data_IF_474363591597
#
_entry.id   IF_474363591597
#
_cell.length_a   1.000
_cell.length_b   1.000
_cell.length_c   1.000
_cell.angle_alpha   90.00
_cell.angle_beta   90.00
_cell.angle_gamma   90.00
#
_symmetry.space_group_name_H-M   'P 1'
#
loop_
_entity.id
_entity.type
_entity.pdbx_description
1 polymer ?
#
# COMPACT_ATOMS: atom_id res chain seq x y z
N UNK A 1 2.94 -22.58 14.98
CA UNK A 1 3.04 -22.81 13.47
C UNK A 1 3.10 -21.16 12.45
N UNK A 2 4.60 -21.49 12.28
CA UNK A 2 4.36 -20.15 11.69
C UNK A 2 4.48 -20.16 9.70
N UNK A 3 3.60 -19.99 9.21
CA UNK A 3 3.66 -19.57 7.78
C UNK A 3 4.25 -18.77 7.04
N UNK A 4 5.67 -18.74 6.52
CA UNK A 4 6.57 -18.05 5.92
C UNK A 4 5.86 -17.62 4.43
N UNK A 5 4.80 -17.52 4.12
CA UNK A 5 4.44 -16.57 2.85
C UNK A 5 3.16 -15.80 3.09
N UNK A 6 2.47 -14.94 2.62
CA UNK A 6 1.76 -14.17 2.75
C UNK A 6 0.41 -14.74 1.28
N UNK A 7 -0.56 -14.20 1.74
CA UNK A 7 -2.19 -14.86 0.44
C UNK A 7 -2.02 -13.91 -0.33
N UNK A 8 -1.81 -14.61 -1.64
CA UNK A 8 -1.32 -14.25 -2.59
C UNK A 8 0.01 -14.26 -3.00
N UNK A 9 0.68 -14.47 -2.40
CA UNK A 9 2.49 -15.04 -2.79
C UNK A 9 2.52 -16.19 -3.56
N UNK A 10 3.33 -15.97 -4.87
CA UNK A 10 3.58 -16.78 -5.79
C UNK A 10 4.44 -17.50 -4.75
N UNK A 11 4.42 -18.93 -5.08
CA UNK A 11 5.26 -19.69 -4.31
C UNK A 11 5.84 -21.01 -5.24
N UNK A 12 7.01 -21.07 -4.97
CA UNK A 12 8.32 -22.10 -5.73
C UNK A 12 8.29 -23.68 -5.32
N UNK A 13 8.47 -24.42 -5.71
CA UNK A 13 8.59 -26.04 -5.67
C UNK A 13 10.22 -25.72 -4.58
N UNK A 14 10.42 -26.04 -3.24
CA UNK A 14 11.33 -26.27 -2.70
C UNK A 14 11.57 -25.03 -1.20
N UNK A 15 10.46 -23.91 -1.45
CA UNK A 15 10.17 -23.15 -0.89
C UNK A 15 10.28 -23.20 0.65
N UNK A 16 10.29 -22.97 1.94
CA UNK A 16 9.96 -23.08 3.17
C UNK A 16 8.28 -22.86 3.53
N UNK A 17 7.60 -23.16 3.18
CA UNK A 17 6.18 -22.56 3.05
C UNK A 17 5.65 -22.33 4.71
N UNK A 18 6.01 -23.44 5.66
CA UNK A 18 5.89 -23.59 7.20
C UNK A 18 7.06 -24.03 8.27
N UNK A 19 6.93 -22.85 9.36
CA UNK A 19 7.78 -23.47 10.11
C UNK A 19 6.86 -23.90 11.77
N UNK A 20 7.57 -25.10 12.63
CA UNK A 20 7.16 -25.84 13.25
C UNK A 20 7.28 -25.49 14.54
N UNK A 21 7.20 -24.92 15.62
CA UNK A 21 7.74 -24.85 16.89
C UNK A 21 6.87 -25.83 17.70
N UNK A 22 7.73 -27.08 17.91
CA UNK A 22 6.86 -27.90 18.84
C UNK A 22 8.21 -29.00 20.03
N UNK A 23 7.96 -29.40 20.82
CA UNK A 23 8.33 -30.09 21.79
C UNK A 23 9.36 -31.34 21.06
N UNK A 24 8.64 -31.87 19.88
CA UNK A 24 8.48 -33.21 19.86
C UNK A 24 8.30 -32.88 18.15
N UNK A 25 9.38 -33.53 17.38
CA UNK A 25 8.93 -33.45 15.93
C UNK A 25 7.78 -33.89 15.54
N UNK A 26 6.71 -33.03 15.16
CA UNK A 26 5.65 -33.75 14.09
C UNK A 26 5.75 -35.30 13.28
N UNK A 27 4.63 -36.27 13.30
CA UNK A 27 4.34 -37.16 12.65
C UNK A 27 4.80 -37.01 11.26
N UNK A 28 4.83 -37.78 10.28
CA UNK A 28 4.86 -37.54 8.71
C UNK A 28 3.08 -37.27 8.22
N UNK A 29 2.21 -37.92 8.88
CA UNK A 29 0.76 -38.06 8.66
C UNK A 29 0.26 -36.56 9.05
N UNK A 30 0.56 -36.07 10.36
CA UNK A 30 0.60 -34.76 10.79
C UNK A 30 0.87 -33.73 9.97
N UNK A 31 2.70 -34.25 9.14
CA UNK A 31 2.86 -33.04 8.16
C UNK A 31 2.34 -33.04 6.54
N UNK A 32 1.57 -33.82 6.52
CA UNK A 32 0.67 -34.26 5.64
C UNK A 32 -0.44 -33.68 5.30
N UNK A 33 -1.21 -33.45 6.93
CA UNK A 33 -2.60 -32.85 7.22
C UNK A 33 -2.52 -31.53 6.97
N UNK A 34 -1.33 -31.02 7.48
CA UNK A 34 -1.34 -29.84 7.63
C UNK A 34 -0.95 -29.20 6.35
N UNK A 35 -0.41 -29.98 5.74
CA UNK A 35 0.04 -29.54 3.84
C UNK A 35 -1.33 -29.79 3.35
N UNK A 36 -2.27 -30.64 3.39
CA UNK A 36 -3.42 -30.40 2.70
C UNK A 36 -4.73 -29.56 2.82
N UNK A 37 -4.55 -28.78 4.15
CA UNK A 37 -5.53 -27.39 4.25
C UNK A 37 -4.98 -26.44 3.50
N UNK A 38 -3.38 -26.70 3.19
CA UNK A 38 -3.03 -25.30 2.17
C UNK A 38 -3.43 -25.42 0.48
N UNK A 39 -4.41 -24.76 0.51
CA UNK A 39 -4.90 -24.63 -1.14
C UNK A 39 -4.28 -23.90 -1.84
N UNK A 40 -3.96 -24.32 -3.12
CA UNK A 40 -2.71 -23.48 -4.55
C UNK A 40 -4.61 -22.80 -5.12
N UNK A 41 -4.15 -21.89 -5.10
CA UNK A 41 -5.42 -20.70 -6.12
C UNK A 41 -4.97 -20.52 -7.04
N UNK A 42 -5.49 -21.23 -8.54
CA UNK A 42 -5.67 -20.47 -9.94
C UNK A 42 -6.26 -19.13 -9.95
N UNK A 43 -5.34 -17.88 -9.76
CA UNK A 43 -6.22 -16.42 -9.65
C UNK A 43 -5.99 -16.06 -8.29
N UNK A 44 -6.80 -14.28 -8.85
CA UNK A 44 -6.20 -13.54 -7.29
C UNK A 44 -8.19 -13.11 -7.10
N UNK A 45 -8.15 -13.55 -5.84
CA UNK A 45 -9.88 -13.39 -5.87
C UNK A 45 -9.60 -11.65 -4.24
N UNK A 46 -10.41 -10.95 -4.95
CA UNK A 46 -10.93 -9.40 -4.36
C UNK A 46 -10.89 -10.27 -2.64
N UNK A 47 -12.27 -10.62 -2.80
CA UNK A 47 -13.02 -11.04 -1.26
C UNK A 47 -11.96 -11.90 -0.35
N UNK A 48 -11.08 -12.75 -0.67
CA UNK A 48 -9.53 -13.21 -0.05
C UNK A 48 -8.66 -12.04 0.32
N UNK A 49 -8.04 -11.32 -0.34
CA UNK A 49 -7.32 -10.93 -0.45
C UNK A 49 -7.52 -9.58 -0.69
N UNK A 50 -7.75 -8.16 0.45
CA UNK A 50 -7.85 -6.96 0.26
C UNK A 50 -6.40 -6.14 -0.44
N UNK A 51 -5.19 -7.10 -0.35
CA UNK A 51 -4.37 -6.76 -1.36
C UNK A 51 -4.54 -6.15 -2.84
N UNK A 52 -5.05 -7.45 -3.08
CA UNK A 52 -5.56 -7.68 -4.49
C UNK A 52 -6.41 -5.99 -4.94
N UNK A 53 -7.76 -6.21 -4.14
CA UNK A 53 -8.35 -4.73 -4.69
C UNK A 53 -7.91 -3.83 -4.56
N UNK A 54 -6.95 -3.32 -3.73
CA UNK A 54 -5.87 -2.40 -4.29
C UNK A 54 -4.98 -2.21 -4.86
N UNK A 55 -4.21 -3.37 -5.58
CA UNK A 55 -3.48 -3.68 -6.98
C UNK A 55 -4.77 -3.23 -7.44
N UNK A 56 -6.09 -3.45 -7.88
CA UNK A 56 -6.88 -3.39 -8.93
C UNK A 56 -6.77 -2.06 -9.37
N UNK A 57 -7.52 -1.23 -7.93
CA UNK A 57 -7.13 0.26 -7.90
C UNK A 57 -6.31 0.90 -8.18
N UNK A 58 -4.88 0.17 -8.63
CA UNK A 58 -3.46 1.29 -8.69
C UNK A 58 -3.63 0.78 -10.14
N UNK A 59 -3.99 -0.59 -10.85
CA UNK A 59 -3.78 -0.36 -12.14
C UNK A 59 -4.77 0.23 -12.60
N UNK A 60 -6.13 0.26 -12.76
CA UNK A 60 -7.19 1.07 -13.13
C UNK A 60 -6.81 2.49 -13.01
N UNK A 61 -5.74 2.88 -12.09
CA UNK A 61 -5.23 4.58 -11.99
C UNK A 61 -4.31 4.65 -12.96
N UNK A 62 -3.08 3.64 -13.31
CA UNK A 62 -2.12 3.78 -14.16
C UNK A 62 -2.69 3.62 -15.63
N UNK A 63 -3.18 2.70 -16.37
CA UNK A 63 -3.84 2.55 -17.08
C UNK A 63 -4.90 3.47 -17.46
N UNK A 64 -5.86 4.37 -17.21
CA UNK A 64 -6.09 5.39 -17.26
C UNK A 64 -5.23 6.55 -17.12
N UNK A 65 -4.02 6.93 -16.64
CA UNK A 65 -2.49 7.62 -17.26
C UNK A 65 -1.69 7.34 -17.95
N UNK A 66 -2.26 6.29 -18.85
CA UNK A 66 -1.32 5.15 -19.97
C UNK A 66 -1.60 6.54 -21.20
N UNK A 67 -0.88 6.74 -22.20
CA UNK A 67 -0.44 7.35 -23.08
C UNK A 67 -2.03 7.48 -23.80
N UNK A 68 -2.15 5.83 -24.12
CA UNK A 68 -3.73 5.73 -24.90
C UNK A 68 -4.78 6.04 -24.78
N UNK A 69 -4.90 6.55 -23.37
CA UNK A 69 -6.66 6.51 -22.44
C UNK A 69 -5.65 8.15 -22.24
N UNK A 70 -5.16 8.53 -21.07
CA UNK A 70 -5.31 9.51 -20.74
C UNK A 70 -5.94 10.70 -19.95
N UNK A 71 -6.66 9.81 -18.99
CA UNK A 71 -7.92 9.60 -18.03
C UNK A 71 -7.80 10.39 -16.93
N UNK A 72 -6.80 11.35 -16.76
CA UNK A 72 -6.37 11.68 -15.02
C UNK A 72 -7.90 12.04 -14.01
N UNK A 73 -8.52 11.64 -14.39
CA UNK A 73 -9.86 12.32 -13.77
C UNK A 73 -10.20 10.57 -12.86
N UNK A 74 -10.15 9.60 -13.96
CA UNK A 74 -10.15 8.22 -13.30
C UNK A 74 -9.07 7.80 -12.42
N UNK A 75 -7.75 8.55 -12.35
CA UNK A 75 -6.83 8.38 -11.74
C UNK A 75 -7.38 8.61 -10.78
N UNK A 76 -7.77 10.31 -10.07
CA UNK A 76 -7.56 10.81 -9.55
C UNK A 76 -8.90 10.24 -8.22
N UNK A 77 -10.17 9.49 -8.96
CA UNK A 77 -10.77 8.75 -8.09
C UNK A 77 -9.72 7.62 -7.83
N UNK A 78 -9.34 6.68 -8.34
CA UNK A 78 -8.91 5.21 -7.49
C UNK A 78 -7.94 6.32 -6.81
N UNK A 79 -6.87 7.33 -6.60
CA UNK A 79 -5.88 8.07 -5.76
C UNK A 79 -7.28 8.21 -4.61
N UNK A 80 -8.64 8.65 -4.80
CA UNK A 80 -9.12 8.90 -3.83
C UNK A 80 -9.49 7.43 -2.92
N UNK A 81 -9.85 6.34 -3.64
CA UNK A 81 -9.96 5.56 -3.01
C UNK A 81 -9.22 4.66 -1.99
N UNK A 82 -7.91 4.51 -2.98
CA UNK A 82 -6.99 4.18 -2.34
C UNK A 82 -6.34 4.88 -0.82
N UNK A 83 -6.84 6.33 -1.08
CA UNK A 83 -6.26 6.89 0.39
C UNK A 83 -7.09 6.45 1.53
N UNK A 84 -8.67 6.37 1.10
CA UNK A 84 -9.64 5.78 2.17
C UNK A 84 -9.51 4.83 2.75
N UNK A 85 -9.28 3.73 1.96
CA UNK A 85 -8.84 2.06 2.20
C UNK A 85 -7.13 1.84 3.36
N UNK A 86 -6.29 3.30 2.55
CA UNK A 86 -5.12 2.85 3.27
C UNK A 86 -5.61 3.71 4.73
N UNK A 87 -6.28 4.99 4.36
CA UNK A 87 -6.73 5.57 5.91
C UNK A 87 -7.42 4.65 6.65
N UNK A 88 -8.11 3.58 6.60
CA UNK A 88 -9.12 2.93 7.09
C UNK A 88 -7.84 1.35 7.95
N UNK A 89 -6.91 0.88 6.87
CA UNK A 89 -6.10 0.07 7.45
C UNK A 89 -4.69 1.24 8.33
N UNK A 90 -4.60 2.03 8.38
CA UNK A 90 -3.80 2.99 8.81
C UNK A 90 -4.45 3.71 9.75
N UNK A 91 -4.46 3.27 11.41
CA UNK A 91 -5.09 3.74 12.08
C UNK A 91 -6.63 4.50 12.48
N UNK A 92 -7.06 4.64 11.69
CA UNK A 92 -8.56 5.38 11.76
C UNK A 92 -9.34 4.15 12.61
N UNK A 93 -9.02 2.83 11.91
CA UNK A 93 -10.16 1.86 12.68
C UNK A 93 -9.37 1.00 13.16
N UNK A 94 -7.53 1.04 13.44
CA UNK A 94 -6.99 0.29 13.76
C UNK A 94 -7.05 -1.18 13.38
N UNK A 95 -7.72 -1.66 12.19
CA UNK A 95 -8.00 -2.54 11.39
C UNK A 95 -6.79 -3.16 10.98
N UNK A 96 -6.70 -4.39 11.65
CA UNK A 96 -5.49 -5.23 11.09
C UNK A 96 -6.01 -6.82 10.76
N UNK A 97 -6.10 -7.17 9.31
CA UNK A 97 -6.14 -8.21 8.85
C UNK A 97 -5.63 -9.60 9.98
N UNK A 98 -6.39 -10.00 10.88
CA UNK A 98 -6.00 -11.33 11.67
C UNK A 98 -4.78 -12.25 10.81
N UNK A 99 -3.54 -11.84 11.69
CA UNK A 99 -2.29 -12.64 11.17
C UNK A 99 -2.12 -14.07 11.91
N UNK A 100 -2.99 -14.21 12.60
CA UNK A 100 -3.12 -14.88 14.35
C UNK A 100 -4.01 -16.02 14.44
N UNK A 101 -4.10 -17.24 14.18
CA UNK A 101 -5.29 -18.23 14.80
C UNK A 101 -4.77 -18.73 16.08
N UNK A 102 -5.82 -18.23 17.12
CA UNK A 102 -5.52 -18.81 18.33
C UNK A 102 -6.59 -19.98 18.90
N UNK A 103 -6.02 -20.75 20.05
CA UNK A 103 -6.95 -21.76 20.16
C UNK A 103 -7.96 -21.37 21.25
N UNK A 104 -8.78 -22.26 21.81
CA UNK A 104 -9.51 -21.82 22.54
C UNK A 104 -9.16 -21.35 24.47
N UNK A 105 -7.86 -21.69 24.46
CA UNK A 105 -7.54 -20.76 25.42
C UNK A 105 -6.63 -19.73 25.00
N UNK A 106 -6.69 -19.50 24.04
CA UNK A 106 -6.28 -18.05 24.06
C UNK A 106 -4.49 -17.62 23.53
N UNK A 107 -4.28 -19.12 23.23
CA UNK A 107 -2.55 -19.21 22.53
C UNK A 107 -2.40 -19.36 21.27
N UNK A 108 -1.48 -18.54 20.99
CA UNK A 108 -1.33 -18.31 19.28
C UNK A 108 -0.54 -19.64 18.58
N UNK A 109 -1.24 -20.33 17.95
CA UNK A 109 -1.18 -21.50 17.14
C UNK A 109 -0.58 -21.74 15.95
N UNK A 110 -1.41 -20.71 14.81
CA UNK A 110 -1.01 -20.31 13.71
C UNK A 110 -0.15 -18.18 13.61
N UNK A 111 0.75 -18.03 13.12
CA UNK A 111 1.06 -17.13 13.01
C UNK A 111 1.28 -16.56 11.24
N UNK A 112 1.11 -15.68 10.36
CA UNK A 112 1.73 -15.21 9.35
C UNK A 112 1.99 -13.88 9.20
N UNK A 113 3.00 -13.89 7.93
CA UNK A 113 3.55 -12.03 7.59
C UNK A 113 2.24 -11.54 7.25
N UNK A 114 2.13 -10.02 7.32
CA UNK A 114 1.60 -9.43 6.37
C UNK A 114 2.03 -8.20 5.70
N UNK A 115 1.45 -7.35 4.72
CA UNK A 115 2.11 -6.74 3.91
C UNK A 115 1.97 -5.52 5.07
N UNK A 116 3.00 -4.28 5.19
CA UNK A 116 3.02 -3.71 5.89
C UNK A 116 2.54 -2.05 5.52
N UNK A 117 2.32 -1.31 6.23
CA UNK A 117 1.08 -0.01 5.90
C UNK A 117 2.21 0.71 4.20
N UNK A 118 3.61 0.50 5.02
CA UNK A 118 4.94 1.80 3.91
C UNK A 118 5.03 0.44 2.89
N UNK A 119 5.28 -0.58 2.99
CA UNK A 119 5.13 -1.70 2.09
C UNK A 119 4.13 -1.66 0.77
N UNK A 120 2.31 -1.67 1.03
CA UNK A 120 1.54 -0.74 0.64
C UNK A 120 1.45 0.07 -0.57
N UNK A 121 1.65 1.27 0.68
CA UNK A 121 1.75 2.67 0.25
C UNK A 121 2.56 2.75 -1.24
N UNK A 122 4.21 2.25 -0.81
CA UNK A 122 4.87 2.14 -1.55
C UNK A 122 4.80 1.60 -3.46
N UNK A 123 3.78 0.31 -2.77
CA UNK A 123 3.40 -0.47 -4.45
C UNK A 123 2.43 0.41 -5.17
N UNK A 124 1.35 0.96 -4.15
CA UNK A 124 0.35 1.26 -4.96
C UNK A 124 0.47 3.03 -5.47
N UNK A 125 1.26 3.60 -4.61
CA UNK A 125 1.40 5.26 -5.18
C UNK A 125 2.11 5.42 -6.08
N UNK A 126 3.81 4.32 -5.92
CA UNK A 126 4.70 4.73 -6.65
C UNK A 126 4.81 4.69 -8.48
N UNK A 127 3.56 3.69 -8.14
CA UNK A 127 3.36 3.62 -9.89
C UNK A 127 2.47 4.78 -10.43
N UNK A 128 1.88 5.28 -9.83
CA UNK A 128 1.02 6.12 -9.67
C UNK A 128 1.45 7.81 -10.41
N UNK A 129 2.71 7.90 -9.40
CA UNK A 129 3.29 8.85 -9.70
C UNK A 129 3.83 8.96 -10.72
N UNK A 130 4.69 7.26 -11.16
CA UNK A 130 5.81 7.44 -12.13
C UNK A 130 5.00 7.59 -13.89
N UNK A 131 3.52 7.17 -13.57
CA UNK A 131 3.01 7.09 -15.23
C UNK A 131 1.85 8.72 -15.23
N UNK A 132 1.68 9.49 -14.26
CA UNK A 132 1.28 10.23 -13.66
C UNK A 132 2.18 11.82 -13.78
N UNK A 133 3.77 11.70 -13.67
CA UNK A 133 4.80 12.52 -13.80
C UNK A 133 4.34 13.47 -14.47
N UNK A 134 3.97 13.65 -15.63
CA UNK A 134 3.18 14.99 -16.47
C UNK A 134 2.66 15.82 -16.47
N UNK A 135 1.57 14.68 -15.19
CA UNK A 135 0.25 15.25 -15.27
C UNK A 135 -0.15 16.13 -13.87
N UNK A 136 0.03 17.30 -13.73
CA UNK A 136 0.09 17.80 -12.47
C UNK A 136 -1.09 17.98 -11.49
N UNK A 137 -2.60 17.66 -12.10
CA UNK A 137 -3.44 16.92 -11.48
C UNK A 137 -3.24 15.81 -10.26
N UNK A 138 -2.11 14.72 -10.60
CA UNK A 138 -2.26 13.27 -10.44
C UNK A 138 -1.31 13.59 -9.33
N UNK A 139 -0.34 14.65 -9.82
CA UNK A 139 0.78 14.57 -8.29
C UNK A 139 0.19 15.70 -7.64
N UNK A 140 -0.85 16.52 -7.68
CA UNK A 140 -1.58 17.13 -6.60
C UNK A 140 -2.54 16.37 -5.61
N UNK A 141 -2.99 15.59 -6.71
CA UNK A 141 -4.07 14.18 -6.05
C UNK A 141 -3.27 13.54 -4.97
N UNK A 142 -2.04 12.83 -5.61
CA UNK A 142 -0.75 12.37 -4.56
C UNK A 142 -0.77 13.13 -3.19
N UNK A 143 -0.49 14.25 -3.59
CA UNK A 143 0.14 15.13 -2.77
C UNK A 143 -0.61 15.33 -1.59
N UNK A 144 -2.53 15.56 -1.70
CA UNK A 144 -3.15 15.47 -1.07
C UNK A 144 -3.53 14.56 -0.14
N UNK A 145 -3.38 13.05 -1.34
CA UNK A 145 -3.95 11.81 -0.36
C UNK A 145 -2.71 11.42 0.81
N UNK A 146 -1.38 11.99 0.64
CA UNK A 146 -0.33 11.28 1.74
C UNK A 146 -0.67 12.82 2.69
N UNK A 147 -0.90 13.99 2.71
CA UNK A 147 -1.18 15.15 3.24
C UNK A 147 -2.40 14.49 4.04
N UNK A 148 -3.66 13.87 3.63
CA UNK A 148 -4.36 13.25 4.13
C UNK A 148 -4.44 12.28 5.37
N UNK A 149 -2.96 11.07 4.61
CA UNK A 149 -2.71 9.94 5.52
C UNK A 149 -1.91 10.83 7.32
N UNK A 150 -0.73 11.81 6.81
CA UNK A 150 -0.39 12.27 7.64
C UNK A 150 -1.61 12.44 8.95
N UNK A 151 -2.24 13.08 9.23
CA UNK A 151 -3.36 13.32 10.05
C UNK A 151 -3.71 12.35 10.59
N UNK A 152 -3.31 10.79 10.58
CA UNK A 152 -3.69 9.37 11.48
C UNK A 152 -2.50 8.55 11.56
N UNK A 153 -1.52 9.10 10.84
CA UNK A 153 -0.12 8.52 10.65
C UNK A 153 0.63 8.16 11.91
N UNK A 154 0.99 7.11 12.66
CA UNK A 154 2.05 7.25 13.13
C UNK A 154 3.62 7.80 12.97
N UNK A 155 4.78 7.52 13.76
CA UNK A 155 5.84 8.54 13.89
C UNK A 155 6.44 8.01 12.92
N UNK A 156 6.78 6.04 12.52
CA UNK A 156 7.18 5.79 11.48
C UNK A 156 6.86 6.04 10.16
N UNK A 157 5.33 5.66 9.79
CA UNK A 157 4.56 6.32 8.68
C UNK A 157 4.63 7.20 8.65
N UNK A 158 4.84 8.38 9.45
CA UNK A 158 4.90 9.81 8.62
C UNK A 158 5.97 10.18 8.26
N UNK A 159 6.91 9.78 8.65
CA UNK A 159 8.68 9.77 7.94
C UNK A 159 8.61 9.10 6.41
N UNK A 160 8.03 7.71 6.19
CA UNK A 160 7.51 7.48 5.00
C UNK A 160 6.91 7.93 3.92
N UNK A 161 6.08 8.85 4.33
CA UNK A 161 4.87 9.35 4.21
C UNK A 161 5.65 10.86 3.49
N UNK A 162 6.15 11.58 4.48
CA UNK A 162 6.96 12.49 3.94
C UNK A 162 8.12 12.31 3.33
N UNK A 163 8.48 11.33 3.09
CA UNK A 163 9.69 10.62 1.98
C UNK A 163 8.99 10.57 0.68
N UNK A 164 8.02 10.00 0.61
CA UNK A 164 7.14 10.29 -0.55
C UNK A 164 6.56 11.11 -0.53
N UNK A 165 5.42 12.49 -0.33
CA UNK A 165 5.82 13.90 -0.66
C UNK A 165 6.63 14.59 -1.04
N UNK A 166 7.81 14.44 -0.71
CA UNK A 166 9.18 15.15 -1.19
C UNK A 166 9.36 14.93 -2.72
N UNK A 167 9.15 13.57 -2.66
CA UNK A 167 9.36 13.04 -4.21
C UNK A 167 8.05 12.74 -5.43
N UNK A 168 6.96 13.64 -4.35
CA UNK A 168 5.76 14.14 -5.09
C UNK A 168 6.07 15.48 -5.87
N UNK A 169 6.33 16.55 -4.87
CA UNK A 169 6.42 17.65 -4.83
C UNK A 169 7.85 18.09 -5.90
N UNK A 170 9.11 17.30 -5.82
CA UNK A 170 10.41 17.27 -6.89
C UNK A 170 9.60 16.74 -8.54
N UNK A 171 8.88 16.19 -8.41
CA UNK A 171 8.24 15.84 -9.59
C UNK A 171 7.05 16.77 -10.15
N UNK A 172 6.02 17.24 -9.49
CA UNK A 172 5.90 18.43 -9.58
C UNK A 172 6.60 19.62 -10.23
N UNK A 173 7.62 19.85 -9.40
CA UNK A 173 8.56 21.04 -9.36
C UNK A 173 8.78 20.81 -10.87
N UNK A 174 8.80 19.69 -11.55
CA UNK A 174 9.95 19.33 -12.99
C UNK A 174 9.26 19.88 -14.23
N UNK A 175 7.53 19.46 -13.71
CA UNK A 175 6.78 19.85 -14.79
C UNK A 175 6.36 20.99 -14.42
N UNK A 176 6.86 22.45 -13.70
CA UNK A 176 6.61 23.55 -13.59
C UNK A 176 7.73 24.86 -14.85
N UNK A 177 7.31 24.50 -15.86
CA UNK A 177 8.13 25.67 -16.15
C UNK A 177 7.84 27.28 -15.89
N UNK A 178 6.22 27.28 -15.83
CA UNK A 178 5.89 28.70 -15.73
C UNK A 178 5.83 29.31 -14.55
N UNK A 179 6.34 30.52 -13.36
CA UNK A 179 5.99 31.11 -12.64
C UNK A 179 4.77 31.18 -11.19
N UNK A 180 4.04 31.48 -11.94
CA UNK A 180 2.36 31.35 -12.02
C UNK A 180 2.07 29.47 -11.54
N UNK A 181 2.76 28.73 -12.10
CA UNK A 181 2.31 27.65 -12.02
C UNK A 181 3.47 26.60 -10.74
N UNK A 182 4.51 27.36 -10.76
CA UNK A 182 5.28 27.14 -9.11
C UNK A 182 4.24 27.88 -8.07
N UNK A 183 4.27 29.03 -8.06
CA UNK A 183 2.89 29.77 -7.01
C UNK A 183 1.93 28.78 -7.03
N UNK A 184 1.07 28.18 -7.94
CA UNK A 184 0.10 27.22 -7.55
C UNK A 184 0.54 25.71 -6.64
N UNK A 185 1.69 25.32 -6.99
CA UNK A 185 1.91 24.37 -6.40
C UNK A 185 2.55 24.15 -5.04
N UNK A 186 3.11 25.77 -5.18
CA UNK A 186 4.10 26.27 -2.86
C UNK A 186 2.60 26.36 -2.50
N UNK A 187 1.83 27.21 -2.77
CA UNK A 187 -0.02 27.61 -2.33
C UNK A 187 -0.33 26.24 -2.07
N UNK A 188 -0.70 25.01 -2.31
CA UNK A 188 -0.97 23.84 -2.04
C UNK A 188 -0.03 23.25 -1.02
N UNK A 189 1.22 23.49 -1.30
CA UNK A 189 2.02 22.52 -0.55
C UNK A 189 2.30 23.07 1.17
N UNK A 190 1.54 24.47 1.26
CA UNK A 190 1.44 25.01 2.37
C UNK A 190 -0.46 24.99 2.94
N UNK A 191 -1.05 24.71 2.03
CA UNK A 191 -2.57 24.89 1.84
C UNK A 191 -3.61 23.67 2.75
N UNK A 192 -4.18 23.49 3.58
CA UNK A 192 -4.96 22.71 4.40
C UNK A 192 -4.23 22.14 5.78
N UNK A 193 -5.40 21.00 6.47
CA UNK A 193 -4.54 20.53 7.92
C UNK A 193 -3.42 19.32 7.06
N UNK A 194 -2.39 19.00 7.43
CA UNK A 194 -1.66 18.03 7.14
C UNK A 194 -0.34 18.00 8.35
N UNK A 195 0.44 17.27 8.99
CA UNK A 195 1.65 16.61 9.38
C UNK A 195 2.80 16.71 9.03
N UNK A 196 3.06 17.20 7.89
CA UNK A 196 4.04 16.74 6.80
C UNK A 196 4.85 18.10 6.82
N UNK A 197 6.49 17.97 7.41
CA UNK A 197 6.93 19.24 6.89
C UNK A 197 7.48 19.44 5.57
N UNK A 198 7.05 19.83 4.10
CA UNK A 198 7.01 19.58 3.29
C UNK A 198 7.96 20.56 2.54
N UNK A 199 8.98 20.32 2.08
CA UNK A 199 10.28 21.26 0.99
C UNK A 199 9.14 22.13 0.30
N UNK A 200 9.68 23.65 0.00
CA UNK A 200 8.89 24.10 -1.01
C UNK A 200 9.32 23.68 -2.39
N UNK A 201 8.19 23.72 -3.56
CA UNK A 201 8.51 23.36 -4.76
C UNK A 201 9.89 23.87 -5.28
N UNK A 202 10.23 25.43 -5.21
CA UNK A 202 11.22 25.63 -6.16
C UNK A 202 12.27 26.34 -5.22
N UNK A 203 13.54 26.20 -5.52
CA UNK A 203 14.73 26.56 -4.60
C UNK A 203 15.34 27.94 -5.71
#
# INVERSE_FOLDING_TARGET
MHLNFRFGDYVVQGLLILHIEAATAPSDDWCQSARATLSYLEGESVAEHYVHGLTQLMEMAVKALSPGIHDPGTARLCVHRLTDLLGLLGHRLRWQPSNTLLDEEGQRRVTRPLEGFDDLRHRLFTPILHYGADDQSTGLGLLKAVKSLSLFAGDAEREALLAFAERVVETLARGADHPLGREFIDARLTTGEHRLDLPPACQ
#
